data_IF_910750259685
#
_entry.id   IF_910750259685
#
_cell.length_a   1.000
_cell.length_b   1.000
_cell.length_c   1.000
_cell.angle_alpha   90.00
_cell.angle_beta   90.00
_cell.angle_gamma   90.00
#
_symmetry.space_group_name_H-M   'P 1'
#
loop_
_entity.id
_entity.type
_entity.pdbx_description
1 polymer ?
#
# COMPACT_ATOMS: atom_id res chain seq x y z
N UNK A 1 -15.54 -25.48 -6.57
CA UNK A 1 -14.56 -24.70 -5.18
C UNK A 1 -14.25 -23.47 -5.23
N UNK A 2 -14.46 -22.28 -4.79
CA UNK A 2 -13.80 -20.98 -4.63
C UNK A 2 -11.59 -21.44 -4.53
N UNK A 3 -11.21 -20.61 -5.19
CA UNK A 3 -9.69 -20.70 -5.18
C UNK A 3 -9.15 -19.91 -3.50
N UNK A 4 -9.99 -18.74 -3.25
CA UNK A 4 -9.61 -18.14 -2.12
C UNK A 4 -10.71 -16.74 -2.17
N UNK A 5 -11.40 -16.77 -0.67
CA UNK A 5 -12.72 -15.54 -0.36
C UNK A 5 -11.92 -14.43 0.20
N UNK A 6 -12.64 -13.05 -0.25
CA UNK A 6 -12.02 -12.43 0.33
C UNK A 6 -13.51 -11.59 1.09
N UNK A 7 -13.65 -10.83 2.24
CA UNK A 7 -14.35 -10.21 2.76
C UNK A 7 -14.73 -8.95 2.23
N UNK A 8 -15.42 -7.69 1.69
CA UNK A 8 -15.74 -6.94 1.38
C UNK A 8 -15.97 -6.01 2.26
N UNK A 9 -15.83 -4.90 2.48
CA UNK A 9 -16.03 -3.80 3.33
C UNK A 9 -17.41 -3.32 2.87
N UNK A 10 -18.25 -2.79 3.75
CA UNK A 10 -19.62 -2.60 3.73
C UNK A 10 -19.48 -0.71 2.53
N UNK A 11 -18.54 -0.40 2.01
CA UNK A 11 -18.13 0.51 1.50
C UNK A 11 -18.78 0.38 -0.30
N UNK A 12 -19.28 1.64 -1.06
CA UNK A 12 -19.18 1.36 -2.30
C UNK A 12 -17.94 1.16 -3.22
N UNK A 13 -17.11 1.02 -2.59
CA UNK A 13 -15.63 0.81 -3.83
C UNK A 13 -14.50 -0.16 -2.56
N UNK A 14 -14.18 -0.89 -2.87
CA UNK A 14 -13.08 -1.77 -1.99
C UNK A 14 -11.86 -1.90 -2.62
N UNK A 15 -10.65 -1.81 -2.18
CA UNK A 15 -9.59 -2.21 -2.52
C UNK A 15 -9.09 -3.62 -2.34
N UNK A 16 -8.70 -5.30 -2.56
CA UNK A 16 -8.53 -5.87 -2.67
C UNK A 16 -6.69 -6.46 -2.85
N UNK A 17 -5.89 -6.56 -1.80
CA UNK A 17 -4.74 -6.87 -1.74
C UNK A 17 -4.84 -8.03 -1.40
N UNK A 18 -3.91 -9.11 -2.57
CA UNK A 18 -3.49 -10.58 -2.26
C UNK A 18 -1.91 -10.52 -2.38
N UNK A 19 -1.61 -11.97 -1.69
CA UNK A 19 -0.67 -11.99 -1.96
C UNK A 19 -0.10 -13.66 -1.25
N UNK A 20 0.89 -14.04 -1.73
CA UNK A 20 1.62 -15.64 -1.54
C UNK A 20 1.56 -15.66 0.24
N UNK A 21 1.48 -16.70 0.81
CA UNK A 21 1.74 -16.51 1.89
C UNK A 21 2.95 -16.92 2.14
N UNK A 22 3.93 -16.49 3.43
CA UNK A 22 5.37 -16.45 3.50
C UNK A 22 5.79 -17.81 3.44
N UNK A 23 5.51 -18.92 3.93
CA UNK A 23 5.79 -20.31 4.78
C UNK A 23 5.60 -21.26 3.36
N UNK A 24 4.34 -21.05 2.51
CA UNK A 24 4.26 -21.86 1.53
C UNK A 24 4.87 -21.16 0.42
N UNK A 25 4.88 -19.71 0.23
CA UNK A 25 5.07 -19.14 -1.34
C UNK A 25 4.49 -19.61 -2.00
N UNK A 26 3.49 -19.98 -2.07
CA UNK A 26 2.47 -20.60 -2.93
C UNK A 26 1.13 -19.43 -2.94
N UNK A 27 0.24 -19.60 -4.16
CA UNK A 27 -1.18 -19.43 -4.20
C UNK A 27 -2.69 -20.07 -3.61
N UNK A 28 -1.60 -21.48 -3.47
CA UNK A 28 -2.82 -22.75 -2.79
C UNK A 28 -3.56 -21.68 -1.26
N UNK A 29 -2.26 -21.29 -0.56
CA UNK A 29 -2.74 -20.59 0.62
C UNK A 29 -2.46 -18.99 0.40
N UNK A 30 -2.90 -18.41 -0.22
CA UNK A 30 -3.23 -16.87 -0.98
C UNK A 30 -3.15 -16.28 0.46
N UNK A 31 -2.99 -15.30 0.73
CA UNK A 31 -3.22 -14.02 2.06
C UNK A 31 -4.27 -13.04 1.27
N UNK A 32 -5.04 -12.39 1.86
CA UNK A 32 -5.44 -11.35 1.45
C UNK A 32 -5.97 -9.99 2.75
N UNK A 33 -5.83 -8.61 2.33
CA UNK A 33 -6.59 -7.40 3.15
C UNK A 33 -7.08 -6.63 2.17
N UNK A 34 -8.78 -6.59 2.96
CA UNK A 34 -9.52 -6.14 1.69
C UNK A 34 -9.79 -4.35 2.93
N UNK A 35 -9.73 -3.28 1.90
CA UNK A 35 -9.90 -2.25 2.18
C UNK A 35 -11.11 -1.64 1.87
N UNK A 36 -11.80 -0.53 2.54
CA UNK A 36 -12.90 0.23 1.79
C UNK A 36 -11.72 1.28 1.19
N UNK A 37 -12.67 1.44 -0.32
CA UNK A 37 -12.08 2.83 -1.55
C UNK A 37 -12.51 4.01 -1.96
N UNK A 38 -13.81 4.00 -1.00
CA UNK A 38 -14.46 4.98 -1.57
C UNK A 38 -13.73 6.22 -0.86
N UNK A 39 -14.74 7.26 -1.27
CA UNK A 39 -14.44 8.94 -0.77
C UNK A 39 -14.34 9.31 0.73
N UNK A 40 -15.34 8.77 1.23
CA UNK A 40 -15.67 8.85 2.40
C UNK A 40 -14.36 7.97 3.57
N UNK A 41 -14.27 6.99 3.29
CA UNK A 41 -13.03 5.90 3.53
C UNK A 41 -11.39 6.28 3.14
N UNK A 42 -11.36 7.03 1.96
CA UNK A 42 -9.89 7.11 0.99
C UNK A 42 -10.34 8.70 0.42
N UNK A 43 -10.47 9.72 1.36
CA UNK A 43 -10.69 10.98 0.74
C UNK A 43 -9.53 11.92 -0.09
N UNK A 44 -9.96 12.46 -1.06
CA UNK A 44 -8.63 13.28 -1.88
C UNK A 44 -8.00 13.76 -0.80
N UNK A 45 -6.61 14.12 -0.80
CA UNK A 45 -5.63 14.41 -0.80
C UNK A 45 -4.98 13.23 0.66
N UNK A 46 -5.46 12.47 0.80
CA UNK A 46 -5.26 11.12 1.58
C UNK A 46 -3.81 10.55 0.82
N UNK A 47 -3.38 9.92 1.97
CA UNK A 47 -2.02 9.29 1.46
C UNK A 47 -2.08 8.12 2.71
N UNK A 48 -2.67 6.60 1.36
CA UNK A 48 -2.69 5.06 3.08
C UNK A 48 -1.11 4.57 2.52
N UNK A 49 -0.81 4.20 3.62
CA UNK A 49 0.31 3.11 3.48
C UNK A 49 0.10 2.19 3.87
N UNK A 50 0.08 0.91 3.51
CA UNK A 50 -0.20 -0.46 3.99
C UNK A 50 1.00 -1.17 3.54
N UNK A 51 1.10 -1.74 5.09
CA UNK A 51 2.15 -2.94 5.11
C UNK A 51 1.61 -4.49 5.01
N UNK A 52 2.19 -5.14 4.11
CA UNK A 52 1.48 -6.66 3.57
C UNK A 52 2.88 -7.20 3.56
N UNK A 53 3.87 -6.74 3.44
CA UNK A 53 4.95 -7.72 3.94
C UNK A 53 5.17 -8.32 5.13
N UNK A 54 5.83 -9.41 5.58
CA UNK A 54 6.40 -10.39 6.27
C UNK A 54 6.87 -10.06 7.36
N UNK A 55 7.15 -8.74 7.90
CA UNK A 55 7.55 -7.95 9.02
C UNK A 55 7.09 -6.42 9.34
N UNK A 56 7.31 -6.25 10.81
CA UNK A 56 7.35 -4.47 10.50
C UNK A 56 8.21 -4.05 9.96
N UNK A 57 7.78 -2.63 9.24
CA UNK A 57 8.89 -1.46 8.28
C UNK A 57 8.74 -0.05 9.68
N UNK A 58 9.57 0.53 9.25
CA UNK A 58 9.77 2.25 10.08
C UNK A 58 9.35 2.72 8.78
N UNK A 59 8.31 3.50 8.79
CA UNK A 59 8.17 4.39 7.71
C UNK A 59 8.40 5.97 8.32
N UNK A 60 9.14 6.56 7.86
CA UNK A 60 9.01 8.35 7.83
C UNK A 60 8.42 8.84 6.42
N UNK A 61 7.14 9.83 7.35
CA UNK A 61 6.25 10.63 6.21
C UNK A 61 6.30 12.10 6.69
N UNK A 62 7.11 12.86 5.80
CA UNK A 62 7.73 13.96 6.04
C UNK A 62 8.60 14.54 7.34
N UNK A 63 8.40 15.29 8.15
CA UNK A 63 8.91 14.82 9.60
C UNK A 63 8.76 13.38 10.64
N UNK A 64 7.67 12.81 10.35
CA UNK A 64 7.03 11.76 11.59
C UNK A 64 7.74 10.90 11.08
N UNK A 65 8.69 9.81 11.89
CA UNK A 65 8.74 8.49 11.78
C UNK A 65 7.73 7.30 12.71
N UNK A 66 7.30 6.66 12.31
CA UNK A 66 6.56 5.67 12.92
C UNK A 66 6.75 4.09 12.30
N UNK A 67 6.48 2.78 13.44
CA UNK A 67 6.30 1.54 13.05
C UNK A 67 5.32 1.15 12.01
N UNK A 68 5.50 0.39 11.02
CA UNK A 68 4.04 -0.04 10.58
C UNK A 68 3.96 -1.42 10.49
N UNK A 69 3.53 -2.18 11.44
CA UNK A 69 3.03 -3.99 11.35
C UNK A 69 2.38 -4.46 10.11
N UNK A 70 2.94 -5.54 9.98
CA UNK A 70 2.60 -6.27 8.87
C UNK A 70 1.18 -6.54 8.80
N UNK A 71 -0.10 -6.35 7.85
CA UNK A 71 -1.22 -6.27 8.08
C UNK A 71 -1.62 -5.21 8.01
N UNK A 72 -1.20 -3.66 8.52
CA UNK A 72 -1.74 -2.71 8.74
C UNK A 72 -1.77 -1.54 7.69
N UNK A 73 -2.68 -0.51 8.30
CA UNK A 73 -2.94 0.48 7.28
C UNK A 73 -2.49 1.49 8.07
N UNK A 74 -2.06 2.73 7.43
CA UNK A 74 -2.21 4.01 8.04
C UNK A 74 -2.57 5.16 7.15
N UNK A 75 -3.06 6.19 7.73
CA UNK A 75 -3.55 7.32 6.81
C UNK A 75 -3.01 8.63 7.22
N UNK A 76 -2.36 8.77 6.19
CA UNK A 76 -2.08 10.37 6.53
C UNK A 76 -2.27 11.40 5.48
N UNK A 77 -2.29 12.56 5.65
CA UNK A 77 -2.71 14.01 5.28
C UNK A 77 -4.46 13.82 4.80
N UNK A 78 -5.22 14.37 4.17
CA UNK A 78 -6.95 14.06 4.08
C UNK A 78 -6.96 15.86 3.93
N UNK A 79 -8.61 16.39 3.85
CA UNK A 79 -9.10 16.99 3.39
C UNK A 79 -9.02 17.91 2.00
N UNK A 80 -8.14 17.31 1.30
CA UNK A 80 -8.54 17.60 -0.45
C UNK A 80 -7.21 18.51 -0.53
N UNK A 81 -6.28 18.64 0.35
CA UNK A 81 -5.38 19.85 0.05
C UNK A 81 -4.16 18.97 -0.69
N UNK A 82 -3.24 19.74 -1.67
CA UNK A 82 -2.94 19.33 -2.56
C UNK A 82 -0.93 18.98 -1.52
N UNK A 83 -0.12 17.79 -2.13
CA UNK A 83 0.88 17.67 -1.11
C UNK A 83 1.69 18.03 -2.32
N UNK A 84 3.23 19.17 -1.18
CA UNK A 84 3.99 19.15 -2.06
C UNK A 84 5.36 18.91 -1.71
N UNK A 85 6.15 17.96 -2.39
CA UNK A 85 7.41 17.01 -1.78
C UNK A 85 7.31 16.73 -0.85
N UNK A 86 5.94 15.94 0.09
CA UNK A 86 6.37 15.16 1.28
C UNK A 86 7.25 14.06 1.30
N UNK A 87 8.64 14.08 2.22
CA UNK A 87 9.13 13.04 1.83
C UNK A 87 8.45 11.74 2.58
N UNK A 88 9.06 10.53 1.88
CA UNK A 88 8.62 9.20 2.26
C UNK A 88 9.87 8.38 2.38
N UNK A 89 10.58 7.88 3.43
CA UNK A 89 11.05 6.91 3.46
C UNK A 89 10.88 5.86 4.42
N UNK A 90 11.09 4.64 3.70
CA UNK A 90 11.39 2.96 4.33
C UNK A 90 12.16 2.47 4.42
N UNK A 91 12.22 2.05 5.75
CA UNK A 91 13.58 1.01 6.10
C UNK A 91 12.85 -0.28 6.26
N UNK A 92 13.17 -1.49 6.38
CA UNK A 92 12.97 -3.07 6.45
C UNK A 92 14.03 -3.89 7.14
N UNK A 93 14.07 -5.00 8.14
CA UNK A 93 14.62 -5.72 8.31
C UNK A 93 15.33 -6.39 6.98
N UNK A 94 16.75 -6.45 7.31
CA UNK A 94 17.36 -7.63 5.81
C UNK A 94 17.36 -9.43 6.83
N UNK A 95 17.86 -9.77 5.89
CA UNK A 95 17.68 -11.33 5.95
C UNK A 95 19.05 -11.68 7.22
N UNK A 96 20.17 -10.32 7.63
CA UNK A 96 20.66 -10.32 8.80
C UNK A 96 20.33 -9.59 10.40
N UNK A 97 18.77 -9.11 10.29
CA UNK A 97 18.61 -8.49 11.49
C UNK A 97 18.92 -7.39 11.31
N UNK A 98 19.22 -6.20 10.31
CA UNK A 98 19.99 -5.01 10.01
C UNK A 98 18.56 -4.18 9.52
N UNK A 99 18.26 -2.81 9.85
CA UNK A 99 17.17 -2.13 9.33
C UNK A 99 17.84 -1.45 7.64
N UNK A 100 17.94 -1.73 6.91
CA UNK A 100 17.71 -0.96 5.43
C UNK A 100 17.14 -0.08 4.63
N UNK A 101 17.74 0.91 4.13
CA UNK A 101 16.53 1.93 3.67
C UNK A 101 16.23 1.17 2.33
N UNK A 102 15.05 1.00 1.98
CA UNK A 102 14.30 -0.08 0.97
C UNK A 102 13.39 1.07 0.24
N UNK A 103 13.28 2.25 0.69
CA UNK A 103 13.04 3.45 -0.68
C UNK A 103 13.13 4.83 0.32
N UNK A 104 13.17 5.62 -0.63
CA UNK A 104 13.77 7.47 -0.40
C UNK A 104 12.78 7.99 -1.53
N UNK A 105 12.02 8.95 -1.46
CA UNK A 105 11.74 9.76 -2.33
C UNK A 105 10.72 10.87 -1.75
N UNK A 106 9.60 10.98 -2.56
CA UNK A 106 8.77 12.19 -1.97
C UNK A 106 7.61 12.01 -2.98
N UNK A 107 6.37 12.09 -1.88
CA UNK A 107 4.74 12.68 -2.77
C UNK A 107 4.73 13.85 -2.60
N UNK A 108 4.48 14.01 -4.00
CA UNK A 108 3.54 15.07 -4.83
C UNK A 108 2.28 14.81 -5.46
N UNK A 109 1.07 15.29 -4.57
CA UNK A 109 -0.19 14.92 -5.38
C UNK A 109 -1.22 16.29 -5.38
N UNK A 110 -1.93 16.43 -6.18
CA UNK A 110 -2.43 17.19 -6.53
C UNK A 110 -4.29 17.36 -5.29
N UNK A 111 -4.65 18.41 -5.04
CA UNK A 111 -5.84 18.41 -3.92
C UNK A 111 -6.62 17.08 -4.71
N UNK A 112 -7.34 17.02 -5.76
CA UNK A 112 -8.37 16.14 -6.05
C UNK A 112 -7.57 14.68 -6.60
N UNK A 113 -6.07 14.39 -5.66
CA UNK A 113 -5.54 12.89 -5.82
C UNK A 113 -5.98 12.12 -4.30
N UNK A 114 -5.76 10.93 -4.80
CA UNK A 114 -5.14 10.27 -3.43
C UNK A 114 -3.83 8.87 -3.93
N UNK A 115 -3.29 8.80 -2.77
CA UNK A 115 -2.46 7.95 -3.14
C UNK A 115 -2.32 6.60 -1.81
N UNK A 116 -1.97 5.32 -2.93
CA UNK A 116 -1.56 4.00 -2.41
C UNK A 116 0.13 4.14 -2.35
N UNK A 117 0.54 3.52 -0.82
CA UNK A 117 1.93 2.99 -0.78
C UNK A 117 1.89 1.47 -0.62
N UNK A 118 2.16 0.76 -1.13
CA UNK A 118 1.57 -0.33 -0.60
C UNK A 118 2.93 -1.20 -0.51
N UNK A 119 3.55 -1.79 0.36
CA UNK A 119 4.79 -2.36 1.19
C UNK A 119 4.31 -3.86 0.98
N UNK A 120 5.43 -4.35 0.35
CA UNK A 120 5.06 -5.87 -0.07
C UNK A 120 6.44 -6.89 0.23
N UNK A 121 6.43 -8.33 0.09
CA UNK A 121 7.65 -9.29 -0.35
C UNK A 121 8.46 -8.90 -1.09
N UNK A 122 9.81 -9.05 -1.30
CA UNK A 122 10.11 -9.31 -2.31
C UNK A 122 10.00 -10.66 -2.59
N UNK A 123 9.25 -11.78 -3.85
CA UNK A 123 8.75 -12.61 -3.91
C UNK A 123 9.68 -12.87 -4.99
N UNK A 124 10.39 -12.70 -5.90
CA UNK A 124 10.91 -13.13 -7.61
C UNK A 124 12.17 -14.05 -7.13
N UNK A 125 12.72 -14.34 -8.06
CA UNK A 125 13.27 -15.73 -7.90
C UNK A 125 15.40 -15.03 -7.34
N UNK A 126 15.33 -13.90 -7.50
CA UNK A 126 16.50 -13.02 -6.31
C UNK A 126 16.13 -11.90 -5.95
N UNK A 127 15.37 -11.54 -5.14
CA UNK A 127 15.35 -10.42 -4.30
C UNK A 127 16.97 -9.84 -3.79
N UNK A 128 16.78 -8.32 -4.36
CA UNK A 128 17.87 -7.45 -3.97
C UNK A 128 17.42 -7.29 -2.65
N UNK A 129 16.36 -6.71 -2.42
CA UNK A 129 15.76 -6.03 -1.09
C UNK A 129 14.85 -7.02 -0.15
N UNK A 130 14.81 -6.76 1.06
CA UNK A 130 13.39 -7.01 1.83
C UNK A 130 12.17 -7.33 1.33
N UNK A 131 12.08 -5.76 1.22
CA UNK A 131 10.62 -5.70 0.53
C UNK A 131 10.73 -4.79 -0.53
N UNK A 132 9.52 -4.74 -1.26
CA UNK A 132 9.30 -3.62 -2.55
C UNK A 132 8.37 -3.01 -2.07
N UNK A 133 8.30 -1.36 -2.49
CA UNK A 133 7.51 -0.81 -2.19
C UNK A 133 6.75 -0.38 -4.03
N UNK A 134 5.65 0.00 -4.00
CA UNK A 134 4.45 0.53 -4.89
C UNK A 134 3.64 1.59 -4.98
N UNK A 135 4.04 2.75 -4.96
CA UNK A 135 3.12 3.66 -4.96
C UNK A 135 1.86 4.06 -6.28
N UNK A 136 0.83 3.57 -5.89
CA UNK A 136 -0.09 4.09 -7.33
C UNK A 136 -0.76 5.75 -6.66
N UNK A 137 -0.72 6.51 -7.61
CA UNK A 137 -1.24 7.87 -6.92
C UNK A 137 -2.84 7.32 -8.24
N UNK A 138 -4.09 8.20 -7.95
CA UNK A 138 -4.99 8.55 -8.26
C UNK A 138 -5.95 9.32 -8.36
N UNK A 139 -6.85 9.46 -9.37
CA UNK A 139 -7.61 10.62 -9.31
C UNK A 139 -9.19 10.56 -8.41
N UNK A 140 -9.15 10.88 -7.60
CA UNK A 140 -10.08 10.80 -6.82
C UNK A 140 -11.49 11.32 -7.43
N UNK A 141 -11.56 11.72 -8.62
CA UNK A 141 -12.78 12.90 -8.99
C UNK A 141 -12.63 12.52 -10.79
N UNK A 142 -12.12 11.28 -11.22
CA UNK A 142 -12.88 10.73 -12.51
C UNK A 142 -12.90 9.40 -12.21
N UNK A 143 -14.17 9.00 -12.87
CA UNK A 143 -14.81 7.51 -12.46
C UNK A 143 -13.91 7.01 -13.62
N UNK A 144 -13.15 5.87 -13.55
CA UNK A 144 -12.56 5.37 -14.94
C UNK A 144 -13.89 5.10 -15.66
N UNK A 145 -13.84 6.12 -16.88
CA UNK A 145 -14.65 5.54 -18.19
C UNK A 145 -14.44 3.83 -18.21
N UNK A 146 -15.86 3.35 -18.39
CA UNK A 146 -16.12 1.82 -18.85
C UNK A 146 -15.10 1.15 -19.71
N UNK A 147 -14.14 0.66 -19.54
CA UNK A 147 -13.36 0.00 -20.00
C UNK A 147 -14.20 -0.73 -21.76
N UNK A 148 -14.26 0.20 -22.74
CA UNK A 148 -14.77 -0.55 -23.59
C UNK A 148 -13.90 -1.71 -24.37
N UNK A 149 -15.16 -2.93 -24.28
CA UNK A 149 -14.27 -3.89 -25.27
C UNK A 149 -14.06 -3.69 -26.41
N UNK A 150 -12.88 -4.00 -26.85
CA UNK A 150 -12.59 -3.98 -27.93
C UNK A 150 -12.77 -5.41 -28.92
#
# INVERSE_FOLDING_TARGET
>A
MAWHTVCLPGSTHALALLWRDREENAWTKARSLTLADDTGSFPPGAVRIVNVSPGPVQVAYGEEGFELGSGKVEMRGGKGVALVQVGLEIKAENDRGRMVRVFSGSITQDAGERTNVIIYRADGERPRRPVKVYLRPENSGKTLAPVRPR
#
